data_IF_286373647160
#
_entry.id   IF_286373647160
#
_cell.length_a   1.000
_cell.length_b   1.000
_cell.length_c   1.000
_cell.angle_alpha   90.00
_cell.angle_beta   90.00
_cell.angle_gamma   90.00
#
_symmetry.space_group_name_H-M   'P 1'
#
loop_
_entity.id
_entity.type
_entity.pdbx_description
1 polymer ?
#
# COMPACT_ATOMS: atom_id res chain seq x y z
N UNK A 1 20.91 6.78 -26.65
CA UNK A 1 19.68 5.67 -26.14
C UNK A 1 19.19 7.14 -25.26
N UNK A 2 18.28 7.56 -25.11
CA UNK A 2 17.74 8.63 -23.95
C UNK A 2 16.17 7.82 -23.35
N UNK A 3 16.45 7.43 -22.27
CA UNK A 3 15.03 6.86 -21.46
C UNK A 3 14.36 8.02 -20.82
N UNK A 4 13.57 8.60 -21.37
CA UNK A 4 12.73 10.24 -21.47
C UNK A 4 11.58 9.29 -20.93
N UNK A 5 11.86 8.28 -19.66
CA UNK A 5 10.71 8.09 -18.35
C UNK A 5 10.17 9.73 -18.25
N UNK A 6 8.69 10.03 -18.94
CA UNK A 6 8.08 10.94 -18.49
C UNK A 6 6.71 9.78 -18.31
N UNK A 7 6.00 10.10 -17.61
CA UNK A 7 5.84 11.02 -16.56
C UNK A 7 5.40 10.41 -14.77
N UNK A 8 5.87 11.07 -14.00
CA UNK A 8 4.86 11.15 -12.68
C UNK A 8 3.83 12.68 -13.04
N UNK A 9 2.49 11.60 -13.07
CA UNK A 9 1.30 12.10 -12.68
C UNK A 9 0.91 11.37 -12.03
N UNK A 10 0.79 11.97 -10.57
CA UNK A 10 -0.41 12.03 -9.39
C UNK A 10 -1.20 13.19 -9.38
N UNK A 11 -2.64 12.16 -10.15
CA UNK A 11 -3.78 12.99 -10.15
C UNK A 11 -4.26 11.40 -9.35
N UNK A 12 -4.96 11.24 -8.19
CA UNK A 12 -5.67 10.33 -7.95
C UNK A 12 -5.41 8.67 -7.78
N UNK A 13 -3.97 8.88 -6.90
CA UNK A 13 -3.94 7.20 -6.78
C UNK A 13 -5.64 6.64 -6.92
N UNK A 14 -6.00 5.89 -7.47
CA UNK A 14 -6.86 4.80 -6.92
C UNK A 14 -6.85 3.67 -6.75
N UNK A 15 -6.21 3.17 -5.36
CA UNK A 15 -5.78 2.04 -4.25
C UNK A 15 -7.15 1.77 -4.48
N UNK A 16 -6.83 0.18 -4.52
CA UNK A 16 -8.60 -0.75 -4.65
C UNK A 16 -8.19 -1.74 -3.28
N UNK A 17 -9.58 -1.74 -2.70
CA UNK A 17 -9.43 -2.55 -2.31
C UNK A 17 -9.96 -4.09 -2.40
N UNK A 18 -9.14 -5.09 -2.11
CA UNK A 18 -9.43 -6.23 -2.91
C UNK A 18 -9.81 -7.41 -1.84
N UNK A 19 -9.66 -7.10 -0.77
CA UNK A 19 -10.50 -7.79 0.35
C UNK A 19 -10.14 -7.15 1.76
N UNK A 20 -10.71 -7.69 3.17
CA UNK A 20 -10.62 -6.98 4.12
C UNK A 20 -11.04 -8.33 4.82
N UNK A 21 -10.25 -8.50 6.10
CA UNK A 21 -10.24 -9.85 7.36
C UNK A 21 -10.09 -9.16 8.22
N UNK A 22 -11.46 -9.59 9.50
CA UNK A 22 -11.54 -9.47 10.34
C UNK A 22 -11.28 -10.66 11.34
N UNK A 23 -9.86 -10.37 12.21
CA UNK A 23 -9.88 -11.24 13.34
C UNK A 23 -10.10 -11.15 14.81
N UNK A 24 -9.65 -11.79 15.59
CA UNK A 24 -10.03 -11.48 16.75
C UNK A 24 -8.86 -10.05 17.52
N UNK A 25 -8.03 -10.01 16.97
CA UNK A 25 -7.16 -9.05 17.33
C UNK A 25 -6.72 -7.64 16.17
N UNK A 26 -6.87 -8.23 14.95
CA UNK A 26 -6.61 -7.30 13.93
C UNK A 26 -7.57 -7.00 12.60
N UNK A 27 -7.82 -6.16 12.05
CA UNK A 27 -7.95 -6.13 10.93
C UNK A 27 -7.14 -5.77 9.60
N UNK A 28 -7.46 -6.62 9.12
CA UNK A 28 -6.65 -6.83 7.49
C UNK A 28 -6.93 -5.93 6.45
N UNK A 29 -6.51 -5.34 5.96
CA UNK A 29 -6.91 -4.91 4.41
C UNK A 29 -6.18 -4.74 3.41
N UNK A 30 -6.40 -5.53 1.98
CA UNK A 30 -5.54 -5.91 0.68
C UNK A 30 -5.87 -5.00 -0.04
N UNK A 31 -4.65 -3.80 -0.50
CA UNK A 31 -4.47 -3.07 -1.38
C UNK A 31 -4.41 -3.07 -2.45
N UNK A 32 -4.67 -3.10 -3.47
CA UNK A 32 -4.48 -3.15 -4.53
C UNK A 32 -3.82 -2.17 -5.13
N UNK A 33 -2.63 -1.69 -5.88
CA UNK A 33 -1.96 -1.10 -7.09
C UNK A 33 -2.67 -1.03 -7.95
N UNK A 34 -3.13 0.78 -8.66
CA UNK A 34 -3.60 0.63 -10.10
C UNK A 34 -2.31 0.42 -10.86
N UNK A 35 -2.61 -0.30 -12.67
CA UNK A 35 -2.46 -0.55 -13.32
C UNK A 35 -1.32 -0.03 -13.79
N UNK A 36 -0.64 1.22 -14.02
CA UNK A 36 0.67 1.51 -14.63
C UNK A 36 1.91 1.39 -13.74
N UNK A 37 1.92 1.20 -12.70
CA UNK A 37 3.38 1.37 -11.29
C UNK A 37 4.10 0.06 -12.19
N UNK A 38 4.94 -0.15 -13.05
CA UNK A 38 6.22 -0.88 -13.24
C UNK A 38 7.50 -0.34 -12.04
N UNK A 39 7.18 -0.27 -11.39
CA UNK A 39 7.94 -0.63 -9.92
C UNK A 39 9.66 -1.00 -10.60
N UNK A 40 10.42 -0.28 -10.05
CA UNK A 40 11.97 -1.09 -10.93
C UNK A 40 12.53 -1.96 -9.31
N UNK A 41 13.40 -2.52 -9.56
CA UNK A 41 13.75 -3.47 -8.34
C UNK A 41 13.84 -3.12 -7.16
N UNK A 42 14.54 -2.07 -7.31
CA UNK A 42 15.06 -0.89 -6.55
C UNK A 42 13.89 -0.75 -5.31
N UNK A 43 13.11 0.42 -6.04
CA UNK A 43 11.72 0.63 -5.56
C UNK A 43 11.15 -0.51 -5.07
N UNK A 44 10.88 -1.41 -5.11
CA UNK A 44 10.42 -2.91 -4.97
C UNK A 44 11.03 -2.57 -3.59
N UNK A 45 12.41 -3.37 -3.52
CA UNK A 45 13.46 -3.21 -2.50
C UNK A 45 12.64 -1.97 -1.29
N UNK A 46 13.01 -1.50 -1.27
CA UNK A 46 12.68 -0.46 -0.39
C UNK A 46 11.18 -0.31 0.04
N UNK A 47 9.80 -0.44 -1.04
CA UNK A 47 8.80 -0.19 -0.50
C UNK A 47 8.43 -1.56 0.29
N UNK A 48 9.38 -2.78 0.43
CA UNK A 48 9.58 -4.01 1.38
C UNK A 48 9.89 -3.75 2.73
N UNK A 49 10.73 -3.26 2.49
CA UNK A 49 11.80 -2.14 4.08
C UNK A 49 10.68 -1.51 4.78
N UNK A 50 9.96 -0.74 3.69
CA UNK A 50 8.92 -0.05 4.48
C UNK A 50 7.85 -0.33 5.25
N UNK A 51 7.41 -1.23 4.15
CA UNK A 51 6.25 -2.23 4.92
C UNK A 51 6.46 -3.66 5.12
N UNK A 52 7.36 -3.75 5.73
CA UNK A 52 8.10 -4.91 6.62
C UNK A 52 7.38 -4.73 7.92
N UNK A 53 6.91 -3.27 8.17
CA UNK A 53 6.75 -2.67 9.56
C UNK A 53 5.35 -2.95 9.40
N UNK A 54 4.86 -3.12 8.74
CA UNK A 54 2.97 -3.32 8.48
C UNK A 54 2.53 -4.80 7.93
N UNK A 55 3.29 -5.33 7.90
CA UNK A 55 2.92 -7.21 7.71
C UNK A 55 2.69 -7.03 6.42
N UNK A 56 2.66 -6.33 5.61
CA UNK A 56 2.47 -6.19 3.92
C UNK A 56 3.21 -6.54 2.91
N UNK A 57 3.18 -7.66 2.51
CA UNK A 57 3.91 -8.18 1.00
C UNK A 57 2.93 -8.92 0.52
N UNK A 58 2.25 -8.84 -0.75
CA UNK A 58 2.00 -9.92 -1.43
C UNK A 58 2.38 -10.26 -3.34
N UNK A 59 3.08 -10.75 -3.06
CA UNK A 59 3.94 -10.85 -4.04
C UNK A 59 3.23 -11.55 -5.22
N UNK A 60 3.07 -11.75 -6.36
CA UNK A 60 2.11 -12.28 -7.81
C UNK A 60 3.38 -12.37 -8.88
N UNK A 61 4.13 -13.03 -9.33
CA UNK A 61 5.07 -13.48 -9.68
C UNK A 61 6.37 -12.19 -9.46
N UNK A 62 6.51 -11.51 -10.75
CA UNK A 62 7.80 -10.86 -10.95
C UNK A 62 6.90 -9.33 -10.51
N UNK A 63 5.43 -9.19 -10.26
CA UNK A 63 5.20 -7.79 -9.49
C UNK A 63 4.66 -7.80 -8.57
N UNK A 64 4.36 -6.66 -7.70
CA UNK A 64 4.02 -6.55 -6.45
C UNK A 64 2.83 -5.69 -6.92
N UNK A 65 1.54 -6.98 -6.75
CA UNK A 65 -0.14 -5.93 -7.04
C UNK A 65 -0.56 -5.71 -5.87
N UNK A 66 0.17 -6.23 -4.87
CA UNK A 66 -1.09 -5.73 -3.61
C UNK A 66 -0.14 -5.51 -2.43
N UNK A 67 -0.53 -5.13 -1.23
CA UNK A 67 -0.17 -4.64 0.29
C UNK A 67 -1.45 -4.89 1.21
N UNK A 68 -0.79 -5.80 2.34
CA UNK A 68 -1.69 -6.08 3.22
C UNK A 68 -1.62 -5.39 4.42
N UNK A 69 -2.05 -4.21 5.26
CA UNK A 69 -2.29 -3.69 5.92
C UNK A 69 -2.64 -4.24 7.04
N UNK A 70 -1.86 -4.62 8.40
CA UNK A 70 -2.76 -5.03 9.84
C UNK A 70 -2.56 -3.86 10.81
N UNK A 71 -3.93 -4.08 10.77
CA UNK A 71 -4.16 -2.85 11.90
C UNK A 71 -4.69 -3.56 12.99
N UNK A 72 -4.58 -3.13 14.19
CA UNK A 72 -4.69 -3.65 15.65
C UNK A 72 -5.89 -2.87 15.65
N UNK A 73 -6.96 -3.95 16.35
CA UNK A 73 -8.48 -3.38 16.48
C UNK A 73 -8.55 -2.46 18.18
N UNK A 74 -7.68 -2.72 18.61
CA UNK A 74 -7.29 -1.46 20.00
C UNK A 74 -6.99 -0.56 19.42
N UNK A 75 -6.41 -0.33 18.46
CA UNK A 75 -6.20 0.67 18.01
C UNK A 75 -7.31 1.75 17.45
N UNK A 76 -8.14 0.96 16.21
CA UNK A 76 -9.60 1.68 16.00
C UNK A 76 -10.70 1.44 17.22
N UNK A 77 -10.83 0.94 18.45
CA UNK A 77 -11.35 1.12 19.38
C UNK A 77 -11.00 2.41 20.07
N UNK A 78 -9.77 2.40 20.00
CA UNK A 78 -9.35 3.60 21.29
C UNK A 78 -9.49 4.77 20.74
N UNK A 79 -9.55 4.78 19.36
CA UNK A 79 -9.28 6.22 18.00
C UNK A 79 -11.48 6.52 17.66
N UNK A 80 -11.77 4.91 18.06
CA UNK A 80 -13.51 5.09 17.40
C UNK A 80 -13.79 5.20 16.09
N UNK A 81 -12.46 4.40 15.37
CA UNK A 81 -12.47 4.28 13.80
C UNK A 81 -12.92 2.76 13.77
N UNK A 82 -14.07 3.24 12.63
CA UNK A 82 -14.87 2.13 12.12
C UNK A 82 -14.50 1.54 11.58
N UNK A 83 -14.91 0.25 10.63
CA UNK A 83 -13.67 -0.33 9.60
C UNK A 83 -14.18 0.47 8.12
N UNK A 84 -14.69 1.30 7.73
CA UNK A 84 -14.86 2.15 6.63
C UNK A 84 -13.61 3.21 6.97
N UNK A 85 -13.16 4.38 7.86
CA UNK A 85 -11.87 4.62 7.89
C UNK A 85 -11.07 4.02 8.19
N UNK A 86 -10.85 2.51 8.78
CA UNK A 86 -9.67 1.57 8.58
C UNK A 86 -9.64 1.30 6.90
N UNK A 87 -10.53 1.35 6.37
CA UNK A 87 -9.93 0.65 4.83
C UNK A 87 -9.60 2.12 4.42
N UNK A 88 -9.34 2.72 4.03
CA UNK A 88 -9.52 4.87 4.05
C UNK A 88 -7.79 4.94 4.82
N UNK A 89 -7.83 4.44 5.86
CA UNK A 89 -6.21 4.38 6.57
C UNK A 89 -5.61 3.68 5.75
N UNK A 90 -5.91 2.59 5.48
CA UNK A 90 -5.13 1.46 4.58
C UNK A 90 -4.79 1.62 3.21
N UNK A 91 -5.59 2.21 2.31
CA UNK A 91 -5.22 3.36 1.19
C UNK A 91 -4.48 4.37 1.43
N UNK A 92 -4.48 5.34 2.39
CA UNK A 92 -4.17 6.42 2.28
C UNK A 92 -2.43 5.90 2.80
N UNK A 93 -1.87 5.08 3.82
CA UNK A 93 -1.13 4.52 4.17
C UNK A 93 -0.14 4.06 2.96
N UNK A 94 -0.70 3.77 2.07
CA UNK A 94 -0.26 2.51 0.95
C UNK A 94 0.35 3.81 0.01
N UNK A 95 -0.86 4.95 -0.30
CA UNK A 95 -0.27 5.75 -1.11
C UNK A 95 1.03 6.70 -0.82
N UNK A 96 1.01 6.67 0.77
CA UNK A 96 1.98 8.15 1.01
C UNK A 96 3.15 7.11 1.16
N UNK A 97 3.25 5.92 1.30
CA UNK A 97 4.73 4.94 1.24
C UNK A 97 4.83 5.24 0.22
N UNK A 98 4.20 5.42 -1.15
CA UNK A 98 4.61 4.86 -2.52
C UNK A 98 4.95 6.34 -2.98
N UNK A 99 4.59 7.08 -2.24
CA UNK A 99 4.77 8.55 -2.93
C UNK A 99 6.31 8.85 -2.27
N UNK A 100 6.53 8.75 -1.28
CA UNK A 100 8.01 8.77 -0.23
C UNK A 100 8.64 7.69 -1.28
N UNK A 101 8.56 6.90 -1.69
CA UNK A 101 9.84 5.90 -1.96
C UNK A 101 9.94 6.31 -3.49
N UNK A 102 9.13 6.54 -4.20
CA UNK A 102 8.93 6.99 -5.67
C UNK A 102 10.14 8.36 -5.62
N UNK A 103 9.40 9.34 -4.71
CA UNK A 103 9.90 10.69 -4.79
C UNK A 103 11.25 10.67 -4.20
N UNK A 104 11.66 9.79 -3.88
CA UNK A 104 13.31 9.46 -3.30
C UNK A 104 13.79 8.82 -4.26
N UNK A 105 13.10 9.00 -5.72
CA UNK A 105 14.22 7.91 -6.51
C UNK A 105 15.27 9.16 -7.34
#
# INVERSE_FOLDING_TARGET
MVARLRYVLVPRMRTAIRNVLVTRDYVYVDVELPRPYLLTPKTLRRLEEKFYLYGAVIRHGNEVRSFRVAIPKQVLEAHRVDLDMAKYYACKLVEEVLVEVISSE
#
